data_IF_212965851738
#
_entry.id   IF_212965851738
#
_cell.length_a   1.000
_cell.length_b   1.000
_cell.length_c   1.000
_cell.angle_alpha   90.00
_cell.angle_beta   90.00
_cell.angle_gamma   90.00
#
_symmetry.space_group_name_H-M   'P 1'
#
loop_
_entity.id
_entity.type
_entity.pdbx_description
1 polymer ?
#
# COMPACT_ATOMS: atom_id res chain seq x y z
N UNK A 1 12.04 9.58 26.11
CA UNK A 1 12.42 10.02 24.50
C UNK A 1 10.99 9.45 24.24
N UNK A 2 10.16 10.21 23.66
CA UNK A 2 8.97 9.77 23.21
C UNK A 2 8.95 8.96 21.62
N UNK A 3 9.22 8.30 21.70
CA UNK A 3 9.55 7.77 19.79
C UNK A 3 8.39 8.11 19.03
N UNK A 4 8.32 9.21 18.26
CA UNK A 4 7.08 9.66 17.53
C UNK A 4 6.35 8.25 16.91
N UNK A 5 5.13 8.80 16.67
CA UNK A 5 4.18 7.48 16.04
C UNK A 5 4.59 7.24 14.91
N UNK A 6 5.12 5.57 14.27
CA UNK A 6 5.35 5.58 12.83
C UNK A 6 4.25 5.55 12.45
N UNK A 7 4.45 5.63 10.75
CA UNK A 7 3.59 5.68 9.60
C UNK A 7 2.75 4.43 9.72
N UNK A 8 2.30 3.69 8.69
CA UNK A 8 1.82 2.43 8.55
C UNK A 8 3.12 1.65 8.08
N UNK A 9 3.89 2.28 6.46
CA UNK A 9 4.45 0.84 6.55
C UNK A 9 6.01 0.41 7.51
N UNK A 10 6.39 1.28 7.90
CA UNK A 10 8.12 1.25 8.74
C UNK A 10 7.06 0.29 10.07
N UNK A 11 6.08 0.57 10.58
CA UNK A 11 5.24 0.04 11.47
C UNK A 11 5.22 -1.25 11.30
N UNK A 12 4.77 -1.72 10.11
CA UNK A 12 4.18 -3.05 9.47
C UNK A 12 5.65 -3.48 9.58
N UNK A 13 6.60 -2.70 8.79
CA UNK A 13 8.06 -3.50 8.62
C UNK A 13 8.37 -4.50 9.94
N UNK A 14 8.52 -3.39 10.60
CA UNK A 14 9.08 -3.85 12.10
C UNK A 14 8.04 -4.76 12.73
N UNK A 15 6.58 -4.99 12.55
CA UNK A 15 5.64 -5.68 12.90
C UNK A 15 6.36 -7.41 12.56
N UNK A 16 6.49 -7.17 11.32
CA UNK A 16 6.68 -8.78 10.34
C UNK A 16 7.95 -9.24 10.98
N UNK A 17 8.97 -7.75 10.90
CA UNK A 17 10.24 -8.59 11.49
C UNK A 17 10.07 -9.28 13.02
N UNK A 18 9.41 -8.51 13.85
CA UNK A 18 9.19 -9.17 15.18
C UNK A 18 8.97 -10.62 15.42
N UNK A 19 7.77 -11.19 14.43
CA UNK A 19 7.93 -12.04 14.13
C UNK A 19 6.64 -12.49 15.51
N UNK A 20 6.20 -11.78 16.27
CA UNK A 20 5.55 -11.93 17.23
C UNK A 20 3.78 -11.93 16.75
N UNK A 21 3.46 -12.23 15.43
CA UNK A 21 1.98 -12.14 15.30
C UNK A 21 2.09 -13.73 14.24
N UNK A 22 1.51 -14.76 14.97
CA UNK A 22 1.31 -16.04 13.67
C UNK A 22 0.49 -16.07 13.34
N UNK A 23 1.78 -16.66 11.57
CA UNK A 23 1.26 -16.63 10.01
C UNK A 23 1.31 -14.88 9.48
N UNK A 24 1.55 -14.37 10.36
CA UNK A 24 2.25 -12.63 9.53
C UNK A 24 4.04 -13.52 8.98
N UNK A 25 4.26 -13.43 7.74
CA UNK A 25 5.77 -13.83 8.05
C UNK A 25 6.34 -12.77 6.70
N UNK A 26 7.50 -12.68 6.43
CA UNK A 26 8.34 -12.49 5.50
C UNK A 26 8.26 -13.41 4.24
N UNK A 27 7.79 -14.13 3.46
CA UNK A 27 8.15 -14.91 1.86
C UNK A 27 9.29 -14.80 1.45
N UNK A 28 9.88 -13.69 0.90
CA UNK A 28 10.85 -13.08 0.58
C UNK A 28 11.25 -11.91 1.18
N UNK A 29 12.39 -12.09 2.03
CA UNK A 29 12.48 -10.41 2.70
C UNK A 29 13.20 -9.44 1.33
N UNK A 30 13.94 -10.28 0.73
CA UNK A 30 14.65 -8.89 0.11
C UNK A 30 14.22 -8.73 -1.05
N UNK A 31 13.01 -9.31 -1.71
CA UNK A 31 12.06 -8.90 -2.31
C UNK A 31 10.56 -8.02 -1.64
N UNK A 32 10.59 -7.86 -0.56
CA UNK A 32 9.70 -7.16 0.33
C UNK A 32 8.45 -7.92 0.38
N UNK A 33 8.28 -9.22 0.19
CA UNK A 33 6.85 -10.18 0.11
C UNK A 33 6.75 -10.46 1.44
N UNK A 34 5.87 -10.49 1.30
CA UNK A 34 5.33 -10.86 2.93
C UNK A 34 3.60 -11.50 2.94
N UNK A 35 3.22 -11.78 3.99
CA UNK A 35 2.21 -12.66 3.82
C UNK A 35 1.51 -12.16 5.47
N UNK A 36 0.07 -11.96 5.49
CA UNK A 36 -0.82 -11.47 6.66
C UNK A 36 -2.14 -12.85 6.85
N UNK A 37 -2.28 -13.25 7.40
CA UNK A 37 -3.14 -13.96 8.19
C UNK A 37 -4.68 -13.40 7.47
N UNK A 38 -5.90 -13.68 7.02
CA UNK A 38 -7.04 -13.03 6.35
C UNK A 38 -8.23 -13.73 6.78
N UNK A 39 -8.64 -14.47 8.03
CA UNK A 39 -9.52 -15.55 8.34
C UNK A 39 -10.73 -14.75 8.84
N UNK A 40 -11.76 -15.24 8.64
CA UNK A 40 -13.24 -14.47 7.97
C UNK A 40 -13.56 -14.49 10.04
N UNK A 41 -14.04 -13.88 10.69
CA UNK A 41 -14.73 -13.76 11.73
C UNK A 41 -15.22 -14.64 12.00
N UNK A 42 -16.56 -14.89 11.12
CA UNK A 42 -17.34 -15.65 11.13
C UNK A 42 -17.39 -17.66 11.00
N UNK A 43 -16.30 -17.48 10.73
CA UNK A 43 -15.53 -18.84 10.36
C UNK A 43 -15.27 -19.41 11.94
N UNK A 44 -15.38 -21.02 12.41
CA UNK A 44 -15.19 -22.12 13.16
C UNK A 44 -13.93 -21.46 13.33
N UNK A 45 -13.76 -21.52 14.45
CA UNK A 45 -12.28 -21.16 15.80
C UNK A 45 -11.55 -20.15 15.14
N UNK A 46 -12.75 -19.30 14.48
CA UNK A 46 -11.92 -17.70 14.79
C UNK A 46 -11.51 -17.40 16.16
N UNK A 47 -10.57 -16.80 16.83
CA UNK A 47 -9.75 -16.09 17.63
C UNK A 47 -9.83 -14.56 17.84
N UNK A 48 -10.65 -14.07 18.52
CA UNK A 48 -10.03 -12.72 18.90
C UNK A 48 -8.14 -12.27 18.55
N UNK A 49 -7.57 -13.23 19.86
CA UNK A 49 -6.74 -13.19 20.45
C UNK A 49 -5.71 -13.95 19.76
N UNK A 50 -5.89 -14.57 18.76
CA UNK A 50 -4.94 -15.09 17.45
C UNK A 50 -4.88 -14.50 16.44
N UNK A 51 -6.30 -14.14 15.61
CA UNK A 51 -6.50 -14.12 14.24
C UNK A 51 -6.48 -12.21 14.40
N UNK A 52 -6.68 -11.60 14.97
CA UNK A 52 -6.96 -10.03 15.26
C UNK A 52 -6.05 -9.57 15.96
N UNK A 53 -5.25 -10.17 16.38
CA UNK A 53 -3.80 -9.39 17.31
C UNK A 53 -3.02 -8.50 16.68
N UNK A 54 -2.75 -8.62 15.18
CA UNK A 54 -1.82 -7.51 14.27
C UNK A 54 -2.86 -6.37 14.06
N UNK A 55 -4.05 -6.75 13.77
CA UNK A 55 -5.12 -5.40 13.58
C UNK A 55 -5.62 -4.72 15.01
N UNK A 56 -5.42 -5.26 16.34
CA UNK A 56 -5.15 -5.00 17.44
C UNK A 56 -3.95 -4.03 18.03
N UNK A 57 -3.40 -4.62 17.51
CA UNK A 57 -1.72 -3.33 17.91
C UNK A 57 -1.60 -2.56 16.75
N UNK A 58 -2.22 -2.78 15.65
CA UNK A 58 -2.61 -1.42 14.70
C UNK A 58 -3.18 -0.04 15.50
N UNK A 59 -4.39 -0.45 15.99
CA UNK A 59 -5.48 0.02 16.51
C UNK A 59 -5.00 0.40 17.95
N UNK A 60 -4.51 -0.01 18.73
CA UNK A 60 -3.45 0.53 19.82
C UNK A 60 -2.49 1.61 19.56
N UNK A 61 -1.42 1.33 18.37
CA UNK A 61 -0.75 2.34 18.01
C UNK A 61 -1.16 3.52 17.43
N UNK A 62 -2.21 3.21 16.51
CA UNK A 62 -2.51 4.70 16.18
C UNK A 62 -3.67 5.81 17.14
N UNK A 63 -3.64 4.68 18.37
CA UNK A 63 -4.72 5.57 19.23
C UNK A 63 -6.09 5.47 19.38
N UNK A 64 -6.72 4.54 18.27
CA UNK A 64 -8.13 4.46 17.64
C UNK A 64 -8.78 3.21 18.73
N UNK A 65 -8.10 2.52 20.02
CA UNK A 65 -8.16 1.94 20.27
C UNK A 65 -7.64 1.61 22.01
N UNK A 66 -8.08 2.29 22.97
CA UNK A 66 -7.68 1.86 24.02
C UNK A 66 -8.37 0.91 25.22
N UNK A 67 -7.38 -0.03 25.22
CA UNK A 67 -7.92 -1.23 26.38
C UNK A 67 -8.76 -1.16 27.67
N UNK A 68 -8.20 -0.10 28.14
CA UNK A 68 -8.92 0.74 29.43
C UNK A 68 -10.35 1.49 29.04
N UNK A 69 -10.77 1.20 27.86
CA UNK A 69 -11.77 3.00 27.71
C UNK A 69 -12.76 2.20 26.67
N UNK A 70 -12.16 1.28 25.78
CA UNK A 70 -13.03 1.06 24.76
C UNK A 70 -13.38 -0.16 24.29
N UNK A 71 -14.54 -0.75 24.40
CA UNK A 71 -14.67 -2.55 24.19
C UNK A 71 -13.76 -2.67 22.37
N UNK A 72 -13.54 -4.19 22.74
CA UNK A 72 -13.03 -4.75 21.56
C UNK A 72 -13.70 -4.54 20.22
N UNK A 73 -13.53 -4.23 18.95
CA UNK A 73 -13.97 -4.26 17.70
C UNK A 73 -12.94 -4.74 16.69
N UNK A 74 -13.22 -5.94 16.58
CA UNK A 74 -11.98 -6.96 15.80
C UNK A 74 -12.15 -6.37 14.41
N UNK A 75 -13.75 -6.39 13.94
CA UNK A 75 -13.97 -6.02 12.46
C UNK A 75 -13.79 -4.69 12.28
N UNK A 76 -13.66 -3.55 13.03
CA UNK A 76 -13.51 -2.08 12.71
C UNK A 76 -12.20 -2.19 12.64
N UNK A 77 -10.91 -2.99 13.79
CA UNK A 77 -9.79 -3.14 13.37
C UNK A 77 -9.29 -3.44 12.04
N UNK A 78 -9.45 -4.13 11.42
CA UNK A 78 -9.32 -5.04 10.35
C UNK A 78 -9.61 -4.48 9.51
N UNK A 79 -10.31 -3.58 9.37
CA UNK A 79 -11.31 -2.60 8.15
C UNK A 79 -10.10 -1.34 7.95
N UNK A 80 -9.73 -0.90 9.19
CA UNK A 80 -9.10 0.40 9.48
C UNK A 80 -7.35 0.13 8.94
N UNK A 81 -7.00 -0.99 9.49
CA UNK A 81 -6.13 -1.56 8.91
C UNK A 81 -5.51 -1.97 7.55
N UNK A 82 -6.44 -2.50 7.04
CA UNK A 82 -6.83 -2.31 5.16
C UNK A 82 -6.59 -1.12 4.80
N UNK A 83 -7.45 -0.03 5.17
CA UNK A 83 -7.62 0.82 4.58
C UNK A 83 -6.31 1.94 4.52
N UNK A 84 -5.40 1.78 5.74
CA UNK A 84 -4.53 2.25 5.97
C UNK A 84 -3.17 1.34 5.13
N UNK A 85 -3.30 0.10 5.03
CA UNK A 85 -2.38 -0.68 3.78
C UNK A 85 -2.68 -0.20 2.39
N UNK A 86 -4.06 -0.33 2.09
CA UNK A 86 -4.23 0.04 0.87
C UNK A 86 -4.02 1.23 0.06
N UNK A 87 -3.85 2.68 1.02
CA UNK A 87 -3.41 4.09 0.99
C UNK A 87 -2.02 4.02 0.46
N UNK A 88 -0.97 3.04 1.24
CA UNK A 88 0.28 3.12 0.75
C UNK A 88 0.72 2.83 -0.64
N UNK A 89 1.42 3.97 -1.23
CA UNK A 89 1.82 4.04 -3.06
C UNK A 89 2.94 2.72 -3.46
N UNK A 90 3.11 2.36 -2.59
CA UNK A 90 4.89 1.31 -2.62
C UNK A 90 4.38 0.00 -1.96
N UNK A 91 3.13 -0.19 -1.48
CA UNK A 91 2.58 -1.46 -0.83
C UNK A 91 1.30 -2.14 -1.94
N UNK A 92 1.97 -3.30 -2.59
CA UNK A 92 0.80 -3.93 -3.66
C UNK A 92 0.64 -5.24 -2.72
N UNK A 93 -0.80 -5.94 -3.18
CA UNK A 93 -1.42 -6.93 -3.35
C UNK A 93 -0.64 -7.69 -3.68
N UNK A 94 -0.47 -8.91 -3.81
CA UNK A 94 -0.26 -10.31 -5.26
C UNK A 94 -1.40 -10.89 -4.77
N UNK A 95 -2.58 -10.75 -5.67
CA UNK A 95 -3.92 -11.28 -5.69
C UNK A 95 -3.66 -12.81 -5.77
N UNK A 96 -2.57 -13.15 -7.30
CA UNK A 96 -2.24 -14.46 -7.38
C UNK A 96 -1.60 -15.38 -6.50
N UNK A 97 -1.13 -15.00 -5.54
CA UNK A 97 -0.78 -15.61 -4.58
C UNK A 97 -1.38 -15.86 -2.99
N UNK A 98 -2.69 -15.07 -3.22
CA UNK A 98 -3.47 -15.25 -2.25
C UNK A 98 -4.27 -15.78 -1.88
N UNK A 99 -4.60 -16.00 -0.90
CA UNK A 99 -5.62 -17.68 -0.84
C UNK A 99 -6.82 -16.73 0.32
N UNK A 100 -8.03 -16.29 -0.37
CA UNK A 100 -9.05 -16.00 -0.36
C UNK A 100 -10.42 -16.31 0.05
N UNK A 101 -10.19 -17.61 0.88
CA UNK A 101 -11.45 -19.11 1.41
C UNK A 101 -10.35 -19.59 2.28
N UNK A 102 -11.36 -20.23 3.42
CA UNK A 102 -10.78 -21.47 3.94
C UNK A 102 -9.99 -20.81 5.55
N UNK A 103 -10.23 -21.83 5.81
CA UNK A 103 -9.63 -22.14 7.36
C UNK A 103 -8.19 -20.98 7.67
N UNK A 104 -7.12 -21.42 6.81
CA UNK A 104 -6.02 -20.32 6.05
C UNK A 104 -5.75 -19.81 5.33
N UNK A 105 -7.18 -18.96 5.09
CA UNK A 105 -7.03 -17.63 4.38
C UNK A 105 -5.55 -16.58 4.63
N UNK A 106 -5.25 -15.67 3.73
CA UNK A 106 -4.17 -14.98 4.03
C UNK A 106 -3.72 -14.24 2.51
N UNK A 107 -3.39 -13.04 2.74
CA UNK A 107 -3.02 -12.02 1.75
C UNK A 107 -1.98 -12.27 1.20
N UNK A 108 -1.39 -12.48 0.34
CA UNK A 108 0.39 -11.69 -0.31
C UNK A 108 0.11 -10.43 -0.48
N UNK A 109 1.51 -9.94 0.29
CA UNK A 109 1.93 -8.07 -0.38
C UNK A 109 3.36 -7.89 -0.86
N UNK A 110 3.90 -7.03 -1.23
CA UNK A 110 5.08 -6.58 -1.89
C UNK A 110 5.07 -4.90 -1.38
N UNK A 111 6.18 -5.04 -0.61
CA UNK A 111 6.60 -3.89 -0.22
C UNK A 111 7.99 -3.46 -0.98
N UNK A 112 7.22 -2.45 -2.20
CA UNK A 112 8.35 -1.86 -3.64
C UNK A 112 9.26 -1.15 -2.57
N UNK A 113 10.49 -1.25 -3.37
CA UNK A 113 11.69 -0.60 -2.98
C UNK A 113 11.37 0.97 -2.80
N UNK A 114 11.65 1.66 -1.61
CA UNK A 114 11.61 2.96 -1.83
C UNK A 114 12.51 4.15 -3.14
N UNK A 115 12.30 4.07 -4.28
CA UNK A 115 13.08 5.35 -4.60
C UNK A 115 12.81 6.15 -4.02
N UNK A 116 14.23 6.65 -3.38
CA UNK A 116 14.63 7.60 -2.47
C UNK A 116 14.11 9.37 -3.70
N UNK A 117 13.35 9.50 -3.26
CA UNK A 117 13.17 10.73 -4.49
C UNK A 117 14.16 11.89 -3.26
N UNK A 118 15.22 11.78 -3.83
CA UNK A 118 16.09 13.01 -3.42
C UNK A 118 15.31 13.90 -3.24
N UNK A 119 15.20 14.99 -2.02
CA UNK A 119 14.55 15.96 -2.00
C UNK A 119 14.86 16.75 -3.19
N UNK A 120 14.41 17.39 -3.65
CA UNK A 120 14.38 18.17 -4.87
C UNK A 120 14.80 19.18 -4.62
N UNK A 121 16.24 19.55 -4.32
CA UNK A 121 16.50 20.74 -4.27
C UNK A 121 16.71 21.17 -5.46
N UNK A 122 16.26 22.76 -5.78
CA UNK A 122 15.56 23.12 -7.23
C UNK A 122 15.99 22.74 -8.40
N UNK A 123 15.41 21.70 -9.35
CA UNK A 123 15.65 21.25 -10.85
C UNK A 123 15.46 23.15 -11.83
N UNK A 124 16.47 23.43 -11.86
CA UNK A 124 16.70 24.71 -12.31
C UNK A 124 16.39 24.17 -13.55
N UNK A 125 15.36 24.76 -14.80
CA UNK A 125 15.29 24.07 -16.25
C UNK A 125 16.35 23.79 -16.80
N UNK A 126 15.90 22.79 -17.47
CA UNK A 126 16.76 22.35 -18.19
C UNK A 126 16.56 22.77 -19.94
N UNK A 127 17.64 23.73 -20.60
CA UNK A 127 16.93 23.86 -21.81
C UNK A 127 17.62 23.42 -22.87
N UNK A 128 16.13 22.98 -23.92
CA UNK A 128 16.84 22.03 -24.76
C UNK A 128 17.39 22.87 -25.98
N UNK A 129 18.38 23.39 -25.94
CA UNK A 129 19.00 24.03 -27.41
C UNK A 129 19.62 22.27 -28.23
N UNK A 130 18.61 22.03 -29.46
CA UNK A 130 18.95 21.17 -30.44
C UNK A 130 18.89 22.32 -31.60
N UNK A 131 19.92 22.26 -32.07
CA UNK A 131 19.67 23.65 -33.28
C UNK A 131 20.01 22.62 -34.18
N UNK A 132 19.37 22.96 -35.02
CA UNK A 132 19.17 21.57 -36.13
C UNK A 132 19.25 23.25 -37.65
N UNK A 133 20.05 22.99 -38.32
CA UNK A 133 20.44 24.29 -39.45
C UNK A 133 19.78 24.18 -40.45
N UNK A 134 18.60 24.45 -41.75
CA UNK A 134 18.60 24.34 -43.14
C UNK A 134 17.42 23.39 -43.22
N UNK A 135 16.79 24.16 -44.10
CA UNK A 135 16.26 25.25 -44.58
C UNK A 135 14.76 24.40 -45.30
N UNK A 136 14.23 25.37 -45.72
CA UNK A 136 12.76 24.94 -46.53
C UNK A 136 11.28 25.14 -46.27
N UNK A 137 11.08 25.80 -46.52
CA UNK A 137 9.53 26.84 -46.58
C UNK A 137 9.04 25.77 -47.34
N UNK A 138 7.47 25.18 -46.86
CA UNK A 138 6.34 25.29 -48.15
C UNK A 138 5.21 25.50 -47.45
N UNK A 139 4.13 26.38 -47.47
CA UNK A 139 3.06 26.49 -47.63
C UNK A 139 2.09 25.66 -47.28
N UNK A 140 0.79 25.00 -46.36
CA UNK A 140 -0.17 24.63 -46.51
C UNK A 140 -1.11 25.56 -47.06
N UNK A 141 -2.30 25.09 -47.75
CA UNK A 141 -3.70 25.65 -47.92
C UNK A 141 -4.72 24.71 -47.12
N UNK A 142 -5.71 25.50 -47.18
CA UNK A 142 -7.07 25.82 -46.28
C UNK A 142 -8.26 24.58 -47.55
N UNK A 143 -9.19 24.37 -46.37
CA UNK A 143 -10.54 23.79 -47.42
C UNK A 143 -10.38 22.06 -46.69
N UNK A 144 -11.01 21.32 -46.03
CA UNK A 144 -12.73 21.69 -46.34
C UNK A 144 -13.73 20.51 -45.50
N UNK A 145 -14.78 21.30 -44.84
CA UNK A 145 -15.84 20.83 -44.18
C UNK A 145 -16.18 20.03 -45.34
N UNK A 146 -17.29 18.65 -44.78
CA UNK A 146 -19.22 19.08 -45.06
C UNK A 146 -19.55 17.97 -43.91
N UNK A 147 -20.28 18.39 -43.37
CA UNK A 147 -21.93 18.97 -43.68
C UNK A 147 -23.16 18.35 -43.12
N UNK A 148 -23.94 18.73 -42.46
CA UNK A 148 -25.14 18.28 -41.73
C UNK A 148 -26.22 17.24 -42.92
N UNK A 149 -27.02 16.92 -42.06
CA UNK A 149 -28.20 15.99 -42.39
C UNK A 149 -28.54 14.28 -42.81
N UNK A 150 -29.31 13.83 -41.93
CA UNK A 150 -30.62 14.24 -41.61
C UNK A 150 -31.15 13.70 -40.39
#
# INVERSE_FOLDING_TARGET
MHQGRLRMRPWLEEQIHSGKYPGVTWLDEKAGIFQIPWKHAARHGWNIDKDATLFRNWAMHTGRYKPSTDKPDPKTWKANFRCALNSLPDVKELHDKSIKKGNDAFRVYMILPSIKKCRKVGMRKYDSDIQCAGSGLLSYPETNQPSICA
#
